data_IF_864763592497
#
_entry.id   IF_864763592497
#
_cell.length_a   1.000
_cell.length_b   1.000
_cell.length_c   1.000
_cell.angle_alpha   90.00
_cell.angle_beta   90.00
_cell.angle_gamma   90.00
#
_symmetry.space_group_name_H-M   'P 1'
#
loop_
_entity.id
_entity.type
_entity.pdbx_description
1 polymer ?
#
# COMPACT_ATOMS: atom_id res chain seq x y z
N UNK A 1 -71.34 12.30 -54.34
CA UNK A 1 -70.41 11.39 -54.12
C UNK A 1 -69.53 11.58 -52.83
N UNK A 2 -70.37 12.15 -51.69
CA UNK A 2 -69.12 12.47 -50.54
C UNK A 2 -69.91 11.43 -49.18
N UNK A 3 -70.81 10.52 -49.68
CA UNK A 3 -70.72 9.74 -48.37
C UNK A 3 -70.06 8.62 -48.21
N UNK A 4 -69.83 7.58 -49.27
CA UNK A 4 -68.93 6.76 -49.21
C UNK A 4 -67.39 6.88 -48.79
N UNK A 5 -67.06 7.76 -48.68
CA UNK A 5 -65.70 8.24 -48.22
C UNK A 5 -65.02 8.20 -46.63
N UNK A 6 -66.10 8.71 -46.14
CA UNK A 6 -65.77 8.34 -44.47
C UNK A 6 -66.64 6.98 -43.62
N UNK A 7 -67.20 5.98 -44.49
CA UNK A 7 -66.74 4.88 -43.69
C UNK A 7 -65.89 4.09 -43.89
N UNK A 8 -64.98 4.46 -44.47
CA UNK A 8 -63.17 3.77 -44.79
C UNK A 8 -62.65 3.80 -44.11
N UNK A 9 -62.47 4.98 -43.69
CA UNK A 9 -61.24 6.24 -42.87
C UNK A 9 -61.53 5.89 -41.04
N UNK A 10 -62.85 5.57 -41.06
CA UNK A 10 -63.43 4.93 -39.55
C UNK A 10 -62.52 3.65 -38.71
N UNK A 11 -63.03 2.92 -39.36
CA UNK A 11 -62.75 1.34 -40.19
C UNK A 11 -61.58 1.23 -39.87
N UNK A 12 -60.52 1.81 -40.96
CA UNK A 12 -58.90 1.71 -40.76
C UNK A 12 -58.03 2.20 -39.39
N UNK A 13 -59.09 2.95 -38.44
CA UNK A 13 -58.64 3.52 -37.22
C UNK A 13 -58.36 2.37 -36.42
N UNK A 14 -59.67 1.31 -36.44
CA UNK A 14 -59.66 0.33 -35.51
C UNK A 14 -59.24 -1.44 -35.55
N UNK A 15 -58.80 -1.28 -36.94
CA UNK A 15 -57.73 -2.20 -37.06
C UNK A 15 -56.37 -2.14 -37.49
N UNK A 16 -56.46 -0.67 -37.57
CA UNK A 16 -54.65 -0.31 -36.94
C UNK A 16 -54.04 0.36 -35.83
N UNK A 17 -54.95 0.20 -34.88
CA UNK A 17 -54.60 0.17 -33.53
C UNK A 17 -54.24 -1.09 -32.56
N UNK A 18 -54.79 -2.13 -32.88
CA UNK A 18 -54.17 -3.37 -32.53
C UNK A 18 -52.76 -3.91 -33.28
N UNK A 19 -52.52 -3.20 -34.56
CA UNK A 19 -51.62 -3.50 -35.84
C UNK A 19 -50.32 -2.72 -34.98
N UNK A 20 -50.04 -1.75 -34.74
CA UNK A 20 -49.28 -0.54 -33.89
C UNK A 20 -48.82 -0.78 -32.95
N UNK A 21 -49.71 -1.10 -32.30
CA UNK A 21 -49.69 -1.64 -30.34
C UNK A 21 -48.94 -2.95 -30.82
N UNK A 22 -49.16 -3.88 -31.36
CA UNK A 22 -48.36 -5.25 -31.87
C UNK A 22 -46.47 -4.68 -32.25
N UNK A 23 -46.95 -3.75 -33.24
CA UNK A 23 -45.63 -3.12 -33.88
C UNK A 23 -44.46 -2.83 -32.99
N UNK A 24 -45.45 -1.92 -31.92
CA UNK A 24 -44.34 -1.29 -30.97
C UNK A 24 -43.97 -1.90 -30.01
N UNK A 25 -44.89 -2.99 -29.53
CA UNK A 25 -44.64 -4.48 -28.57
C UNK A 25 -43.39 -4.97 -29.27
N UNK A 26 -43.15 -5.30 -30.61
CA UNK A 26 -42.06 -6.39 -31.31
C UNK A 26 -41.01 -5.49 -31.48
N UNK A 27 -40.98 -3.85 -31.36
CA UNK A 27 -39.93 -3.26 -31.04
C UNK A 27 -39.18 -2.83 -30.05
N UNK A 28 -40.25 -2.60 -29.16
CA UNK A 28 -39.47 -2.77 -27.76
C UNK A 28 -39.05 -4.12 -27.63
N UNK A 29 -39.44 -4.81 -27.53
CA UNK A 29 -39.29 -6.40 -27.15
C UNK A 29 -37.91 -6.99 -27.99
N UNK A 30 -37.53 -6.51 -29.39
CA UNK A 30 -36.37 -6.90 -30.34
C UNK A 30 -35.18 -5.59 -29.49
N UNK A 31 -35.40 -4.54 -29.18
CA UNK A 31 -34.67 -3.16 -28.55
C UNK A 31 -34.14 -3.94 -27.19
N UNK A 32 -35.26 -4.40 -26.20
CA UNK A 32 -34.51 -5.03 -24.87
C UNK A 32 -34.39 -5.96 -24.75
N UNK A 33 -34.48 -6.97 -25.96
CA UNK A 33 -33.25 -8.10 -25.97
C UNK A 33 -32.10 -8.41 -26.10
N UNK A 34 -31.55 -6.64 -27.19
CA UNK A 34 -30.43 -6.16 -27.55
C UNK A 34 -29.94 -6.00 -26.30
N UNK A 35 -30.66 -4.87 -25.59
CA UNK A 35 -30.06 -4.46 -24.18
C UNK A 35 -30.06 -5.65 -23.07
N UNK A 36 -30.44 -6.54 -23.11
CA UNK A 36 -30.37 -8.07 -22.01
C UNK A 36 -29.39 -8.52 -22.48
N UNK A 37 -28.71 -8.42 -23.54
CA UNK A 37 -27.54 -9.66 -24.38
C UNK A 37 -26.43 -8.67 -23.35
N UNK A 38 -26.44 -7.36 -24.13
CA UNK A 38 -25.50 -6.47 -23.66
C UNK A 38 -25.15 -6.38 -22.06
N UNK A 39 -26.25 -6.31 -21.18
CA UNK A 39 -25.84 -6.70 -19.93
C UNK A 39 -25.17 -7.67 -19.52
N UNK A 40 -25.91 -9.10 -20.33
CA UNK A 40 -25.09 -10.47 -20.26
C UNK A 40 -23.69 -10.65 -20.20
N UNK A 41 -23.84 -9.89 -21.62
CA UNK A 41 -21.76 -9.59 -21.28
C UNK A 41 -21.31 -8.97 -20.76
N UNK A 42 -21.79 -7.50 -20.07
CA UNK A 42 -21.05 -7.15 -19.10
C UNK A 42 -20.67 -7.91 -17.75
N UNK A 43 -22.39 -8.77 -17.48
CA UNK A 43 -22.37 -9.43 -16.24
C UNK A 43 -21.34 -10.84 -16.47
N UNK A 44 -21.19 -11.49 -17.50
CA UNK A 44 -20.05 -12.17 -17.38
C UNK A 44 -18.58 -11.66 -17.33
N UNK A 45 -18.10 -10.17 -17.67
CA UNK A 45 -17.03 -9.69 -17.94
C UNK A 45 -16.86 -9.41 -16.08
N UNK A 46 -18.12 -9.07 -15.20
CA UNK A 46 -17.84 -9.09 -14.09
C UNK A 46 -17.82 -10.06 -13.16
N UNK A 47 -18.26 -11.27 -13.43
CA UNK A 47 -18.20 -12.67 -13.00
C UNK A 47 -17.06 -13.26 -13.29
N UNK A 48 -16.30 -13.41 -14.19
CA UNK A 48 -14.68 -13.74 -14.58
C UNK A 48 -13.59 -13.64 -13.58
N UNK A 49 -14.04 -12.25 -13.58
CA UNK A 49 -13.05 -10.86 -12.74
C UNK A 49 -13.18 -11.73 -11.31
N UNK A 50 -14.40 -11.68 -10.99
CA UNK A 50 -14.65 -12.13 -9.32
C UNK A 50 -14.20 -13.42 -9.01
N UNK A 51 -14.63 -14.45 -9.87
CA UNK A 51 -14.34 -15.73 -9.51
C UNK A 51 -12.73 -16.13 -9.81
N UNK A 52 -11.64 -15.11 -10.42
CA UNK A 52 -10.62 -15.47 -10.39
C UNK A 52 -9.61 -15.08 -9.04
N UNK A 53 -10.49 -13.76 -8.55
CA UNK A 53 -10.46 -13.15 -7.25
C UNK A 53 -10.51 -14.55 -6.06
N UNK A 54 -11.84 -14.77 -6.06
CA UNK A 54 -11.92 -16.32 -5.22
C UNK A 54 -11.23 -17.11 -5.52
N UNK A 55 -10.47 -17.64 -6.26
CA UNK A 55 -9.47 -19.01 -6.48
C UNK A 55 -8.15 -18.36 -6.13
N UNK A 56 -7.67 -17.13 -5.68
CA UNK A 56 -7.00 -16.46 -5.21
C UNK A 56 -6.52 -16.33 -3.60
N UNK A 57 -7.81 -16.21 -2.92
CA UNK A 57 -8.23 -16.33 -1.86
C UNK A 57 -8.49 -17.67 -0.66
N UNK A 58 -7.90 -18.53 -1.19
CA UNK A 58 -7.97 -20.00 -0.56
C UNK A 58 -7.37 -19.85 0.59
N UNK A 59 -7.41 -19.66 2.18
CA UNK A 59 -7.58 -19.61 3.57
C UNK A 59 -7.62 -18.15 4.32
N UNK A 60 -8.89 -18.27 4.51
CA UNK A 60 -9.67 -17.26 5.58
C UNK A 60 -11.18 -17.31 5.07
N UNK A 61 -11.69 -17.67 5.91
CA UNK A 61 -12.90 -17.70 5.74
C UNK A 61 -13.52 -16.43 6.83
N UNK A 62 -14.46 -15.70 5.86
CA UNK A 62 -14.89 -14.23 6.48
C UNK A 62 -16.20 -14.73 5.56
N UNK A 63 -17.36 -13.75 6.56
CA UNK A 63 -18.59 -13.86 6.12
C UNK A 63 -18.94 -12.95 4.96
N UNK A 64 -17.93 -12.00 4.40
CA UNK A 64 -18.28 -11.52 3.27
C UNK A 64 -17.71 -12.71 1.68
N UNK A 65 -17.08 -13.83 2.33
CA UNK A 65 -16.89 -14.31 0.17
C UNK A 65 -18.09 -15.51 0.59
N UNK A 66 -18.66 -15.53 1.53
CA UNK A 66 -20.38 -15.99 1.46
C UNK A 66 -21.34 -15.08 0.81
N UNK A 67 -21.26 -13.64 0.51
CA UNK A 67 -21.96 -13.35 0.22
C UNK A 67 -21.44 -13.37 -1.43
N UNK A 68 -20.32 -13.49 -1.72
CA UNK A 68 -19.71 -13.30 -2.91
C UNK A 68 -20.35 -14.58 -3.68
N UNK A 69 -19.84 -15.56 -3.13
CA UNK A 69 -20.12 -17.17 -3.50
C UNK A 69 -21.88 -17.31 -3.83
N UNK A 70 -22.48 -16.81 -2.94
CA UNK A 70 -24.53 -16.75 -3.20
C UNK A 70 -24.23 -15.78 -4.21
N UNK A 71 -23.85 -14.53 -4.46
CA UNK A 71 -24.04 -13.58 -5.73
C UNK A 71 -23.76 -14.91 -7.22
N UNK A 72 -22.37 -14.95 -6.88
CA UNK A 72 -21.87 -15.89 -8.15
C UNK A 72 -22.84 -17.32 -8.66
N UNK A 73 -23.99 -17.66 -7.70
CA UNK A 73 -24.68 -18.86 -7.49
C UNK A 73 -25.98 -17.92 -8.32
N UNK A 74 -26.66 -17.36 -7.40
CA UNK A 74 -27.54 -16.09 -8.38
C UNK A 74 -27.29 -15.82 -9.70
N UNK A 75 -26.04 -15.37 -9.93
CA UNK A 75 -25.15 -15.30 -11.18
C UNK A 75 -25.60 -16.21 -12.60
N UNK A 76 -25.61 -17.95 -12.17
CA UNK A 76 -25.56 -18.51 -12.90
C UNK A 76 -27.26 -19.03 -13.28
N UNK A 77 -27.91 -18.84 -12.16
CA UNK A 77 -29.36 -18.82 -12.25
C UNK A 77 -30.02 -18.24 -13.29
N UNK A 78 -29.78 -16.80 -12.79
CA UNK A 78 -30.34 -15.95 -14.27
C UNK A 78 -29.62 -16.01 -15.54
N UNK A 79 -28.52 -16.43 -16.07
CA UNK A 79 -27.91 -17.35 -16.85
C UNK A 79 -28.54 -17.99 -17.55
N UNK A 80 -29.03 -19.10 -17.03
CA UNK A 80 -30.03 -20.15 -17.67
C UNK A 80 -31.71 -19.59 -17.56
N UNK A 81 -31.81 -18.80 -16.82
CA UNK A 81 -33.24 -18.46 -16.93
C UNK A 81 -33.56 -17.31 -18.14
N UNK A 82 -32.33 -16.85 -18.50
CA UNK A 82 -32.20 -16.01 -20.07
C UNK A 82 -32.20 -16.83 -21.19
N UNK A 83 -31.36 -17.81 -21.30
CA UNK A 83 -31.00 -18.79 -22.32
C UNK A 83 -32.79 -19.48 -22.62
N UNK A 84 -33.15 -19.55 -21.65
CA UNK A 84 -34.95 -20.65 -21.47
C UNK A 84 -35.57 -19.33 -22.36
N UNK A 85 -35.29 -18.10 -22.07
CA UNK A 85 -36.16 -16.95 -23.10
C UNK A 85 -35.70 -16.77 -23.95
N UNK A 86 -34.41 -16.81 -24.34
CA UNK A 86 -33.75 -16.91 -25.60
C UNK A 86 -34.63 -17.82 -26.99
N UNK A 87 -34.34 -19.12 -26.21
CA UNK A 87 -34.81 -20.40 -26.85
C UNK A 87 -36.35 -20.18 -27.00
N UNK A 88 -37.20 -19.57 -26.02
CA UNK A 88 -38.17 -19.49 -25.80
C UNK A 88 -38.92 -18.89 -27.32
N UNK A 89 -37.65 -17.57 -27.32
CA UNK A 89 -37.67 -16.52 -28.52
C UNK A 89 -37.83 -16.88 -29.82
N UNK A 90 -36.74 -18.11 -30.19
CA UNK A 90 -36.99 -18.59 -31.06
C UNK A 90 -37.80 -19.49 -31.77
N UNK A 91 -38.61 -20.21 -31.18
CA UNK A 91 -39.62 -20.86 -31.13
C UNK A 91 -41.21 -20.10 -31.62
N UNK A 92 -40.97 -20.26 -32.51
CA UNK A 92 -41.87 -19.20 -33.92
C UNK A 92 -43.45 -19.48 -33.11
N UNK A 93 -43.79 -20.22 -32.02
CA UNK A 93 -45.10 -20.78 -31.86
C UNK A 93 -45.95 -20.32 -30.93
N UNK A 94 -44.84 -19.05 -30.22
CA UNK A 94 -45.37 -18.48 -28.80
C UNK A 94 -46.72 -17.28 -28.94
N UNK A 95 -48.02 -17.31 -28.97
CA UNK A 95 -49.27 -16.02 -29.64
C UNK A 95 -49.48 -15.03 -28.40
N UNK A 96 -48.08 -14.79 -27.50
CA UNK A 96 -48.14 -13.53 -27.09
C UNK A 96 -46.88 -12.70 -26.91
N UNK A 97 -45.74 -12.07 -27.69
CA UNK A 97 -44.87 -11.57 -28.01
C UNK A 97 -44.90 -10.49 -26.50
N UNK A 98 -45.77 -9.85 -26.07
CA UNK A 98 -46.54 -8.95 -25.03
C UNK A 98 -46.16 -9.96 -23.37
N UNK A 99 -46.19 -10.92 -23.47
CA UNK A 99 -45.57 -11.81 -22.33
C UNK A 99 -44.44 -12.22 -22.65
N UNK A 100 -43.71 -11.96 -23.43
CA UNK A 100 -42.57 -12.29 -23.61
C UNK A 100 -41.62 -10.83 -23.34
N UNK A 101 -41.88 -9.96 -23.98
CA UNK A 101 -42.03 -8.70 -24.01
C UNK A 101 -41.84 -8.01 -22.05
N UNK A 102 -42.74 -8.20 -21.32
CA UNK A 102 -42.46 -8.43 -19.80
C UNK A 102 -41.81 -9.18 -19.63
N UNK A 103 -41.61 -10.26 -19.71
CA UNK A 103 -40.24 -11.27 -18.95
C UNK A 103 -38.73 -10.51 -19.49
N UNK A 104 -38.49 -10.00 -20.52
CA UNK A 104 -37.26 -9.42 -20.83
C UNK A 104 -36.98 -8.37 -20.17
N UNK A 105 -38.15 -7.11 -20.19
CA UNK A 105 -37.67 -6.44 -18.99
C UNK A 105 -37.68 -6.68 -17.52
N UNK A 106 -38.14 -7.44 -17.12
CA UNK A 106 -38.05 -7.81 -15.93
C UNK A 106 -36.85 -7.94 -15.69
N UNK A 107 -36.29 -9.42 -16.47
CA UNK A 107 -34.72 -9.49 -16.81
C UNK A 107 -33.84 -8.25 -16.66
N UNK A 108 -33.60 -7.69 -17.48
CA UNK A 108 -33.32 -6.47 -17.57
C UNK A 108 -33.20 -5.43 -16.37
N UNK A 109 -34.45 -5.29 -15.33
CA UNK A 109 -34.20 -4.61 -14.15
C UNK A 109 -33.06 -5.52 -13.31
N UNK A 110 -33.79 -6.68 -13.17
CA UNK A 110 -32.54 -7.66 -12.22
C UNK A 110 -31.49 -7.67 -13.03
N UNK A 111 -31.08 -8.25 -13.66
CA UNK A 111 -29.46 -7.60 -14.72
C UNK A 111 -28.99 -6.94 -14.51
N UNK A 112 -29.30 -5.61 -14.20
CA UNK A 112 -28.87 -4.23 -14.08
C UNK A 112 -28.38 -3.82 -12.45
N UNK A 113 -29.29 -4.41 -11.50
CA UNK A 113 -29.62 -4.89 -10.01
C UNK A 113 -27.72 -5.72 -9.73
N UNK A 114 -27.76 -6.90 -10.38
CA UNK A 114 -27.08 -7.88 -10.30
C UNK A 114 -25.83 -6.97 -10.71
N UNK A 115 -25.64 -6.36 -12.11
CA UNK A 115 -24.45 -5.66 -12.30
C UNK A 115 -24.58 -4.45 -11.36
N UNK A 116 -25.03 -4.07 -10.81
CA UNK A 116 -24.53 -2.79 -9.48
C UNK A 116 -24.31 -3.39 -8.39
N UNK A 117 -24.25 -4.63 -7.83
CA UNK A 117 -23.75 -5.43 -6.86
C UNK A 117 -22.84 -5.93 -6.97
N UNK A 118 -22.36 -6.68 -8.35
CA UNK A 118 -21.16 -6.97 -8.77
C UNK A 118 -20.23 -5.98 -9.12
N UNK A 119 -20.44 -4.98 -9.44
CA UNK A 119 -19.77 -3.53 -9.40
C UNK A 119 -19.97 -2.79 -8.35
N UNK A 120 -20.34 -3.38 -7.08
CA UNK A 120 -20.13 -2.47 -5.69
C UNK A 120 -18.38 -3.52 -5.20
N UNK A 121 -18.86 -5.52 -5.55
CA UNK A 121 -17.57 -5.94 -5.15
C UNK A 121 -16.32 -5.50 -6.04
N UNK A 122 -16.54 -5.02 -7.40
CA UNK A 122 -15.56 -4.29 -7.95
C UNK A 122 -15.19 -3.03 -7.46
N UNK A 123 -15.77 -2.19 -6.92
CA UNK A 123 -15.51 -0.78 -6.30
C UNK A 123 -15.40 -0.20 -5.39
N UNK A 124 -14.72 -1.53 -4.41
CA UNK A 124 -13.78 -2.05 -3.96
C UNK A 124 -12.41 -2.06 -4.00
N UNK A 125 -12.16 -2.16 -5.52
CA UNK A 125 -10.38 -2.50 -6.24
C UNK A 125 -10.13 -1.20 -6.90
N UNK A 126 -9.18 -0.58 -6.00
CA UNK A 126 -9.15 0.88 -6.86
C UNK A 126 -7.15 0.16 -7.58
N UNK A 127 -7.50 0.69 -8.66
CA UNK A 127 -6.21 0.49 -9.89
C UNK A 127 -5.36 1.94 -10.11
N UNK A 128 -4.03 1.55 -9.61
CA UNK A 128 -3.31 2.91 -10.42
C UNK A 128 -2.21 2.47 -11.55
N UNK A 129 -1.23 3.41 -12.58
CA UNK A 129 -0.21 2.75 -12.81
C UNK A 129 1.08 2.94 -11.97
N UNK A 130 1.01 3.81 -10.76
CA UNK A 130 2.16 2.80 -10.35
C UNK A 130 1.57 3.30 -8.76
N UNK A 131 2.10 2.21 -7.87
CA UNK A 131 1.65 2.03 -6.29
C UNK A 131 3.03 1.91 -5.46
N UNK A 132 2.90 3.14 -4.78
CA UNK A 132 4.20 2.99 -3.83
C UNK A 132 3.65 2.30 -2.59
N UNK A 133 4.48 1.24 -1.83
CA UNK A 133 3.90 0.53 -0.68
C UNK A 133 5.02 0.83 0.52
N UNK A 134 4.86 1.58 1.17
CA UNK A 134 5.34 2.36 2.05
C UNK A 134 5.38 3.87 1.77
N UNK A 135 4.72 4.59 3.32
CA UNK A 135 4.58 6.08 3.46
C UNK A 135 6.15 6.83 4.32
N UNK A 136 6.92 6.31 3.98
CA UNK A 136 8.82 7.06 4.47
C UNK A 136 9.27 7.69 3.48
N UNK A 137 10.62 8.24 3.44
CA UNK A 137 11.50 9.06 3.00
C UNK A 137 11.60 9.13 1.81
N UNK A 138 11.84 6.76 1.30
CA UNK A 138 11.87 7.15 -0.35
C UNK A 138 10.61 6.77 -0.96
N UNK A 139 9.19 7.06 -0.36
CA UNK A 139 7.99 7.25 -1.07
C UNK A 139 7.72 8.87 -1.49
N UNK A 140 8.15 9.72 -0.64
CA UNK A 140 8.04 10.82 -1.16
C UNK A 140 9.18 11.45 -1.88
N UNK A 141 10.15 10.90 -1.64
CA UNK A 141 11.12 11.34 -2.97
C UNK A 141 10.86 11.05 -4.10
N UNK A 142 10.35 9.73 -3.95
CA UNK A 142 9.90 9.61 -5.51
C UNK A 142 8.74 9.49 -6.14
N UNK A 143 7.70 10.10 -4.86
CA UNK A 143 6.75 11.01 -5.83
C UNK A 143 7.11 12.25 -6.57
N UNK A 144 7.75 13.05 -5.53
CA UNK A 144 8.42 14.24 -5.94
C UNK A 144 9.28 14.06 -7.70
N UNK A 145 9.76 12.87 -7.42
CA UNK A 145 10.48 12.38 -8.91
C UNK A 145 9.58 11.94 -9.79
N UNK A 146 8.85 11.37 -9.77
CA UNK A 146 7.21 10.96 -10.64
C UNK A 146 6.51 12.31 -11.39
N UNK A 147 6.57 13.24 -10.26
CA UNK A 147 6.32 14.52 -10.67
C UNK A 147 7.03 15.01 -11.65
N UNK A 148 8.03 15.79 -11.22
CA UNK A 148 9.30 16.10 -12.20
C UNK A 148 9.91 15.17 -13.70
N UNK A 149 9.16 13.95 -13.49
CA UNK A 149 9.22 13.14 -14.90
C UNK A 149 7.84 13.17 -15.56
N UNK A 150 6.84 14.25 -15.29
CA UNK A 150 5.62 14.18 -16.17
C UNK A 150 4.48 13.69 -15.29
N UNK A 151 4.35 13.01 -14.23
CA UNK A 151 3.15 12.35 -13.94
C UNK A 151 1.57 13.13 -14.32
N UNK A 152 1.44 12.15 -14.61
CA UNK A 152 -0.26 12.62 -14.95
C UNK A 152 -1.24 12.26 -13.39
N UNK A 153 -2.51 13.12 -13.11
CA UNK A 153 -2.97 13.20 -12.26
C UNK A 153 -3.65 12.11 -11.95
N UNK A 154 -4.05 10.82 -11.17
CA UNK A 154 -4.51 9.13 -10.98
C UNK A 154 -3.75 8.58 -11.35
N UNK A 155 -2.40 8.68 -11.72
CA UNK A 155 -1.53 7.76 -11.90
C UNK A 155 -0.96 7.29 -10.89
N UNK A 156 -1.08 7.83 -9.45
CA UNK A 156 0.69 7.13 -8.58
C UNK A 156 -0.62 6.96 -7.20
N UNK A 157 -0.66 5.92 -6.87
CA UNK A 157 -0.88 5.96 -5.28
C UNK A 157 0.20 5.58 -4.10
N UNK A 158 0.31 6.11 -2.74
CA UNK A 158 1.36 5.56 -2.08
C UNK A 158 0.19 5.02 -0.76
N UNK A 159 0.71 3.84 -0.27
CA UNK A 159 -0.19 3.65 0.88
C UNK A 159 0.81 3.25 1.44
N UNK A 160 0.37 3.55 2.90
CA UNK A 160 0.86 3.77 4.07
C UNK A 160 0.25 3.45 5.12
N UNK A 161 0.75 2.38 6.26
CA UNK A 161 0.29 2.05 7.42
C UNK A 161 -0.08 3.58 8.50
N UNK A 162 1.31 4.21 8.68
CA UNK A 162 0.99 5.24 9.08
C UNK A 162 -0.31 6.56 8.73
N UNK A 163 -1.10 7.50 9.33
CA UNK A 163 -2.06 7.96 9.49
C UNK A 163 -1.29 9.80 9.13
N UNK A 164 -0.47 9.17 8.33
CA UNK A 164 0.70 10.82 8.21
C UNK A 164 1.26 10.80 6.83
N UNK A 165 1.45 11.99 5.92
CA UNK A 165 1.94 11.82 4.79
C UNK A 165 3.66 11.96 4.87
N UNK A 166 4.33 11.55 4.15
CA UNK A 166 5.81 11.19 4.25
C UNK A 166 6.56 12.42 4.71
N UNK A 167 7.76 12.08 5.94
CA UNK A 167 7.97 12.75 6.69
C UNK A 167 9.53 12.57 6.97
N UNK A 168 10.70 13.20 7.18
CA UNK A 168 11.96 13.20 7.78
C UNK A 168 12.23 12.47 9.09
N UNK A 169 12.30 11.05 8.77
CA UNK A 169 12.54 10.47 10.12
C UNK A 169 13.24 11.10 11.01
N UNK A 170 14.61 11.23 10.22
CA UNK A 170 15.85 11.30 11.27
C UNK A 170 15.37 12.60 12.12
N UNK A 171 14.58 13.82 11.89
CA UNK A 171 14.07 14.56 13.50
C UNK A 171 13.22 13.62 14.45
N UNK A 172 12.65 12.30 14.10
CA UNK A 172 12.06 12.16 15.54
C UNK A 172 12.97 11.59 16.91
N UNK A 173 14.02 11.28 16.73
CA UNK A 173 15.27 11.21 17.72
C UNK A 173 16.35 12.71 18.33
N UNK A 174 16.04 13.39 17.35
CA UNK A 174 16.78 14.36 17.17
C UNK A 174 15.43 15.78 18.19
N UNK A 175 15.26 16.63 17.22
CA UNK A 175 14.26 17.80 17.13
C UNK A 175 12.97 17.68 17.77
N UNK A 176 12.39 16.43 17.44
CA UNK A 176 11.10 16.11 17.56
C UNK A 176 10.87 15.52 19.40
N UNK A 177 12.51 15.15 20.27
CA UNK A 177 12.14 15.15 21.77
C UNK A 177 12.70 16.18 22.52
N UNK A 178 13.36 17.63 21.56
CA UNK A 178 13.27 18.33 22.36
C UNK A 178 12.64 19.03 23.82
N UNK A 179 12.99 19.07 24.55
CA UNK A 179 12.64 19.54 26.18
C UNK A 179 11.61 21.00 25.92
N UNK A 180 12.19 21.91 24.73
CA UNK A 180 11.44 23.08 24.73
C UNK A 180 10.43 23.08 23.67
N UNK A 181 9.09 23.41 24.25
CA UNK A 181 8.19 23.00 23.17
C UNK A 181 8.22 24.23 21.49
N UNK A 182 8.43 25.30 21.95
CA UNK A 182 9.07 26.20 20.89
C UNK A 182 10.33 25.96 19.92
N UNK A 183 10.83 24.90 20.15
CA UNK A 183 11.84 24.40 19.14
C UNK A 183 12.23 23.21 19.12
N UNK A 184 10.50 22.43 19.58
CA UNK A 184 10.28 21.14 19.23
C UNK A 184 9.92 21.10 17.85
N UNK A 185 10.97 19.90 17.01
CA UNK A 185 10.38 20.02 15.85
C UNK A 185 9.19 19.11 16.01
N UNK A 186 7.45 19.73 15.18
CA UNK A 186 6.20 19.01 14.80
C UNK A 186 5.72 19.03 13.55
N UNK A 187 4.78 17.67 13.03
CA UNK A 187 4.32 18.58 11.89
C UNK A 187 3.76 19.62 11.69
N UNK A 188 3.42 20.04 10.61
CA UNK A 188 4.06 20.07 9.08
C UNK A 188 5.24 20.37 9.00
N UNK A 189 6.35 20.63 9.92
CA UNK A 189 7.32 21.71 9.81
C UNK A 189 8.70 20.43 8.83
N UNK A 190 8.42 18.95 9.15
CA UNK A 190 9.23 18.04 8.65
C UNK A 190 8.99 16.81 7.67
N UNK A 191 7.86 17.51 6.66
CA UNK A 191 7.51 16.81 5.61
C UNK A 191 8.91 16.49 5.19
N UNK A 192 8.96 15.74 3.72
CA UNK A 192 9.75 14.96 3.06
C UNK A 192 10.45 16.65 2.55
N UNK A 193 11.65 16.02 1.55
CA UNK A 193 12.66 17.31 0.75
C UNK A 193 12.99 18.25 1.50
N UNK A 194 12.87 18.43 2.93
CA UNK A 194 13.23 19.96 3.85
C UNK A 194 15.11 19.16 3.95
N UNK A 195 14.94 18.08 4.52
CA UNK A 195 16.10 17.63 4.27
C UNK A 195 17.54 17.30 3.78
N UNK A 196 16.92 17.72 2.16
CA UNK A 196 17.93 17.33 1.29
C UNK A 196 17.82 19.25 0.71
N UNK A 197 17.44 20.28 1.13
CA UNK A 197 17.02 21.79 1.25
C UNK A 197 16.05 22.22 0.08
N UNK A 198 15.02 21.16 0.02
CA UNK A 198 14.35 21.33 -1.08
C UNK A 198 12.85 21.57 -0.35
N UNK A 199 11.85 22.30 -1.70
CA UNK A 199 10.48 22.64 -1.08
C UNK A 199 9.63 21.10 -0.01
N UNK A 200 8.89 21.55 1.16
CA UNK A 200 8.68 20.97 1.91
C UNK A 200 7.28 20.15 0.95
N UNK A 201 6.95 18.89 1.12
CA UNK A 201 5.84 18.27 0.28
C UNK A 201 4.83 17.92 1.43
N UNK A 202 3.76 18.81 1.66
CA UNK A 202 2.22 18.87 2.15
C UNK A 202 1.56 17.63 1.55
N UNK A 203 0.35 17.19 2.31
CA UNK A 203 -0.57 16.64 2.26
C UNK A 203 -1.14 17.38 0.88
N UNK A 204 -1.34 19.14 1.05
CA UNK A 204 -2.34 19.36 -0.27
C UNK A 204 -1.43 19.31 -1.47
N UNK A 205 -0.39 19.17 -1.68
CA UNK A 205 0.84 18.94 -2.73
C UNK A 205 0.21 17.87 -3.19
N UNK A 206 -0.21 16.57 -2.42
CA UNK A 206 -0.09 15.19 -3.54
C UNK A 206 -1.23 15.47 -3.86
N UNK A 207 -2.39 16.41 -3.50
CA UNK A 207 -3.51 16.31 -3.68
C UNK A 207 -3.44 17.13 -4.83
N UNK A 208 -3.06 18.00 -4.98
CA UNK A 208 -2.78 19.12 -6.21
C UNK A 208 -2.08 18.30 -7.43
N UNK A 209 -0.86 17.60 -7.16
CA UNK A 209 -0.67 16.29 -8.16
C UNK A 209 -1.30 15.30 -8.81
N UNK A 210 -2.33 15.25 -7.73
CA UNK A 210 -3.72 13.81 -7.85
C UNK A 210 -2.71 12.35 -7.73
N UNK A 211 -2.15 12.84 -7.05
CA UNK A 211 -1.34 11.70 -6.06
C UNK A 211 -2.31 10.88 -5.00
N UNK A 212 -2.75 9.37 -5.03
CA UNK A 212 -3.02 9.28 -3.87
C UNK A 212 -2.62 9.02 -2.59
N UNK A 213 -2.71 9.47 -1.38
CA UNK A 213 -2.33 9.01 -0.48
C UNK A 213 -3.45 8.34 0.28
N UNK A 214 -3.07 6.95 0.46
CA UNK A 214 -3.69 5.87 1.16
C UNK A 214 -3.01 5.40 3.23
N UNK A 215 -3.75 6.44 3.72
CA UNK A 215 -3.02 6.48 4.83
C UNK A 215 -4.03 5.97 5.45
N UNK A 216 -2.72 5.18 7.19
CA UNK A 216 -3.32 4.45 8.17
C UNK A 216 -3.97 3.05 7.80
N UNK A 217 -3.48 2.71 6.61
CA UNK A 217 -3.40 1.49 5.78
C UNK A 217 -2.24 0.65 5.54
N UNK A 218 -2.07 -0.74 6.22
CA UNK A 218 -1.17 -1.96 6.63
C UNK A 218 -1.84 -2.91 5.51
N UNK A 219 -0.72 -2.91 4.24
CA UNK A 219 -0.69 -3.99 3.35
C UNK A 219 -0.80 -5.48 4.26
N UNK A 220 -1.43 -6.45 4.29
CA UNK A 220 -1.27 -8.29 4.63
C UNK A 220 -0.70 -8.68 3.52
N UNK A 221 -1.68 -8.90 2.40
CA UNK A 221 -0.96 -9.48 1.33
C UNK A 221 -0.58 -9.37 0.13
N UNK A 222 0.30 -9.50 -0.61
CA UNK A 222 1.25 -9.06 -1.84
C UNK A 222 0.65 -10.15 -3.05
N UNK A 223 0.31 -10.17 -3.72
CA UNK A 223 0.91 -10.74 -4.95
C UNK A 223 1.51 -9.97 -6.44
N UNK A 224 2.75 -10.38 -6.53
CA UNK A 224 3.50 -9.69 -7.33
C UNK A 224 3.06 -10.05 -8.84
N UNK A 225 2.65 -11.09 -9.08
CA UNK A 225 2.24 -11.58 -10.01
C UNK A 225 0.98 -11.04 -10.91
N UNK A 226 0.29 -11.16 -9.85
CA UNK A 226 -1.18 -10.57 -10.35
C UNK A 226 -1.07 -9.31 -10.52
N UNK A 227 -0.13 -8.81 -9.52
CA UNK A 227 0.00 -7.28 -9.24
C UNK A 227 -0.88 -6.75 -8.56
N UNK A 228 -1.53 -7.40 -7.07
CA UNK A 228 -2.59 -7.11 -6.28
C UNK A 228 -1.84 -7.04 -5.25
N UNK A 229 -2.62 -6.17 -4.46
CA UNK A 229 -2.61 -5.86 -2.54
C UNK A 229 -3.39 -5.63 -1.87
N UNK A 230 -3.53 -6.61 -1.01
CA UNK A 230 -4.52 -6.87 0.46
C UNK A 230 -4.60 -6.03 1.25
N UNK A 231 -5.52 -4.87 1.80
CA UNK A 231 -4.97 -4.47 2.69
C UNK A 231 -5.71 -5.59 4.22
N UNK A 232 -4.84 -5.11 5.45
CA UNK A 232 -5.14 -5.89 6.81
C UNK A 232 -6.35 -4.96 7.19
N UNK A 233 -7.21 -6.27 7.86
CA UNK A 233 -7.92 -5.48 9.09
C UNK A 233 -7.50 -5.08 10.28
N UNK A 234 -7.86 -3.52 10.92
CA UNK A 234 -7.05 -2.61 11.82
C UNK A 234 -6.62 -3.70 12.75
N UNK A 235 -5.22 -3.71 12.83
CA UNK A 235 -4.71 -4.17 13.92
C UNK A 235 -3.64 -3.21 14.56
N UNK A 236 -4.42 -2.63 16.30
CA UNK A 236 -4.29 -2.15 16.96
C UNK A 236 -3.41 -2.44 17.98
N UNK A 237 -2.35 -1.89 18.25
CA UNK A 237 -1.47 -1.77 19.72
C UNK A 237 0.06 -2.77 19.02
N UNK A 238 1.14 -2.19 18.20
CA UNK A 238 2.35 -2.16 18.52
C UNK A 238 3.36 -0.98 18.74
N UNK A 239 4.10 -0.97 19.65
CA UNK A 239 5.07 0.44 19.63
C UNK A 239 6.18 0.13 19.80
N UNK A 240 7.36 0.85 18.85
CA UNK A 240 8.62 1.08 19.14
C UNK A 240 9.21 2.27 18.47
N UNK A 241 10.09 2.85 19.12
CA UNK A 241 10.76 4.45 18.35
C UNK A 241 11.05 4.44 17.26
N UNK A 242 10.41 4.05 16.20
CA UNK A 242 10.19 4.38 14.82
C UNK A 242 9.17 5.30 13.83
N UNK A 243 8.27 5.45 14.35
CA UNK A 243 6.90 5.59 13.77
C UNK A 243 6.89 7.06 14.52
N UNK A 244 5.67 8.09 13.92
CA UNK A 244 5.22 8.95 14.51
C UNK A 244 4.73 8.81 15.95
N UNK A 245 3.81 8.26 15.78
CA UNK A 245 3.07 7.70 17.05
C UNK A 245 4.01 7.00 18.38
N UNK A 246 4.65 6.48 18.22
CA UNK A 246 6.19 5.94 18.97
C UNK A 246 6.90 6.97 19.67
N UNK A 247 7.07 8.14 19.21
CA UNK A 247 7.50 9.61 18.94
C UNK A 247 6.72 10.35 20.06
N UNK A 248 5.73 10.44 19.48
CA UNK A 248 4.60 10.88 20.95
C UNK A 248 4.32 10.27 22.01
N UNK A 249 4.21 8.66 22.07
CA UNK A 249 4.18 8.06 23.17
C UNK A 249 5.41 8.47 24.39
N UNK A 250 6.71 8.12 23.79
CA UNK A 250 7.67 8.35 24.61
C UNK A 250 7.77 10.14 24.84
N UNK A 251 6.91 11.22 23.79
CA UNK A 251 7.49 12.32 24.65
C UNK A 251 6.19 12.49 25.47
N UNK A 252 5.28 11.61 25.68
CA UNK A 252 4.39 11.77 26.78
C UNK A 252 4.87 11.32 27.81
N UNK A 253 5.70 10.17 28.07
CA UNK A 253 6.21 9.39 28.82
C UNK A 253 7.19 10.11 29.29
N UNK A 254 8.15 11.01 28.73
CA UNK A 254 8.65 11.77 29.52
C UNK A 254 8.30 13.10 30.25
N UNK A 255 7.17 13.58 29.51
CA UNK A 255 6.50 14.43 30.35
C UNK A 255 6.42 14.08 32.01
N UNK A 256 5.63 12.73 32.04
CA UNK A 256 4.94 12.34 33.13
C UNK A 256 6.29 11.93 34.25
N UNK A 257 7.39 11.65 33.97
CA UNK A 257 8.46 10.83 34.24
C UNK A 257 9.91 11.28 34.75
N UNK A 258 9.21 12.98 34.74
CA UNK A 258 10.27 13.48 34.69
C UNK A 258 11.69 13.43 36.05
N UNK A 259 12.78 13.74 35.65
CA UNK A 259 13.70 13.34 36.75
C UNK A 259 13.76 12.27 36.69
N UNK A 260 13.07 11.45 35.85
CA UNK A 260 13.21 9.48 36.58
C UNK A 260 14.26 9.05 36.21
N UNK A 261 14.63 7.76 36.15
CA UNK A 261 15.44 6.96 35.26
C UNK A 261 15.22 6.32 33.79
N UNK A 262 16.23 6.62 32.98
CA UNK A 262 16.23 6.03 31.38
C UNK A 262 17.18 5.11 30.90
N UNK A 263 16.75 4.21 30.70
CA UNK A 263 17.75 3.02 30.96
C UNK A 263 17.17 2.69 28.96
N UNK A 264 18.08 3.18 28.44
CA UNK A 264 18.95 3.08 26.53
C UNK A 264 19.82 1.80 26.09
N UNK A 265 18.43 1.02 25.68
CA UNK A 265 18.97 -0.84 25.37
C UNK A 265 19.96 -0.80 23.98
N UNK A 266 20.81 -0.61 23.68
CA UNK A 266 21.73 -0.64 22.27
C UNK A 266 22.89 1.07 22.08
N UNK A 267 23.85 0.25 21.42
CA UNK A 267 24.90 1.34 21.29
C UNK A 267 25.41 1.88 19.89
N UNK A 268 24.06 1.58 19.20
CA UNK A 268 24.02 2.26 17.65
C UNK A 268 23.90 3.74 17.52
N UNK A 269 23.49 4.39 16.58
CA UNK A 269 23.00 5.94 16.14
C UNK A 269 22.06 6.43 17.26
N UNK A 270 20.70 5.18 16.88
CA UNK A 270 19.55 5.56 17.72
C UNK A 270 19.34 5.75 18.96
N UNK A 271 20.47 4.59 20.08
CA UNK A 271 21.15 4.17 21.09
C UNK A 271 21.90 5.93 21.66
N UNK A 272 22.76 6.35 21.08
CA UNK A 272 23.48 7.34 20.95
C UNK A 272 22.50 9.05 21.59
N UNK A 273 21.78 8.89 19.96
CA UNK A 273 20.62 10.10 19.65
C UNK A 273 20.00 10.66 20.77
N UNK A 274 18.73 9.30 20.95
CA UNK A 274 18.15 9.20 22.33
C UNK A 274 18.81 9.34 23.43
N UNK A 275 19.91 8.51 24.47
CA UNK A 275 20.93 8.66 25.54
C UNK A 275 20.55 10.67 25.13
N UNK A 276 20.86 11.10 24.33
CA UNK A 276 21.73 12.76 24.77
C UNK A 276 19.87 13.24 24.09
N UNK A 277 19.50 12.54 23.85
CA UNK A 277 17.57 13.51 23.90
C UNK A 277 17.76 13.22 25.37
N UNK A 278 17.32 12.30 26.09
CA UNK A 278 16.58 11.56 27.25
C UNK A 278 17.73 12.53 28.43
N UNK A 279 19.17 12.77 28.52
CA UNK A 279 19.81 13.96 28.50
C UNK A 279 19.67 14.80 29.29
N UNK A 280 19.12 15.37 27.83
CA UNK A 280 18.73 16.82 27.65
C UNK A 280 17.51 16.93 28.69
N UNK A 281 16.58 16.39 28.34
CA UNK A 281 15.30 16.26 29.48
C UNK A 281 15.19 15.89 30.97
N UNK A 282 16.49 16.06 31.58
CA UNK A 282 16.66 16.05 32.24
C UNK A 282 16.76 14.63 33.04
N UNK A 283 16.68 13.19 32.36
CA UNK A 283 16.84 11.97 32.80
C UNK A 283 18.29 11.55 33.51
N UNK A 284 18.34 10.75 34.96
CA UNK A 284 19.56 9.81 35.15
C UNK A 284 19.57 8.78 33.45
N UNK A 285 20.35 8.65 32.49
CA UNK A 285 20.38 7.72 31.44
C UNK A 285 22.07 6.54 32.10
N UNK A 286 20.98 5.41 31.79
CA UNK A 286 21.90 4.38 31.38
C UNK A 286 21.76 3.91 29.95
N UNK A 287 22.73 4.22 29.41
CA UNK A 287 23.31 3.21 28.09
C UNK A 287 23.68 1.99 28.48
N UNK A 288 23.31 0.84 27.82
CA UNK A 288 23.60 -0.82 27.47
C UNK A 288 23.70 -1.38 25.97
N UNK A 289 25.01 -1.81 25.96
CA UNK A 289 24.99 -2.93 24.78
C UNK A 289 26.08 -3.76 24.94
N UNK A 290 26.09 -4.87 23.85
CA UNK A 290 26.93 -5.54 23.72
C UNK A 290 28.33 -5.71 23.39
N UNK A 291 28.31 -4.95 22.37
CA UNK A 291 29.32 -4.62 21.50
C UNK A 291 30.48 -3.93 23.11
N UNK A 292 31.90 -4.45 22.52
CA UNK A 292 33.18 -4.03 23.34
C UNK A 292 33.03 -2.16 23.50
N UNK A 293 32.74 -1.82 22.42
CA UNK A 293 32.45 0.13 22.27
C UNK A 293 31.05 0.30 21.35
N UNK A 294 30.90 1.92 21.20
CA UNK A 294 29.33 2.56 20.53
C UNK A 294 29.93 2.27 19.46
N UNK A 295 28.74 2.53 18.09
CA UNK A 295 28.66 2.61 16.91
C UNK A 295 29.74 1.44 15.97
N UNK A 296 29.80 -0.13 16.73
CA UNK A 296 30.99 -1.28 16.63
C UNK A 296 30.73 -1.37 14.89
N UNK A 297 30.02 -0.96 13.98
CA UNK A 297 29.66 -1.47 12.75
C UNK A 297 30.22 -0.18 12.27
N UNK A 298 30.55 1.30 12.53
CA UNK A 298 31.22 2.47 11.56
C UNK A 298 32.40 2.84 12.59
N UNK A 299 32.46 3.08 13.74
CA UNK A 299 33.85 3.60 14.39
C UNK A 299 34.53 2.41 14.75
N UNK A 300 35.94 3.21 15.16
CA UNK A 300 37.07 2.60 15.58
C UNK A 300 37.18 2.55 16.53
N UNK A 301 37.89 2.21 17.45
CA UNK A 301 37.89 2.28 18.92
C UNK A 301 38.61 3.28 19.81
N UNK A 302 39.32 4.53 19.24
CA UNK A 302 39.73 5.63 18.97
C UNK A 302 38.72 6.27 19.33
N UNK A 303 37.56 6.66 18.05
CA UNK A 303 36.54 6.80 18.03
C UNK A 303 35.59 7.35 18.97
N UNK A 304 35.17 5.53 19.22
CA UNK A 304 34.27 5.47 19.86
C UNK A 304 34.37 5.67 21.50
N UNK A 305 35.99 5.52 21.77
CA UNK A 305 35.95 6.07 22.72
C UNK A 305 36.11 7.54 23.48
N UNK A 306 36.40 8.19 22.14
CA UNK A 306 36.14 9.93 22.46
C UNK A 306 34.70 10.01 22.58
N UNK A 307 33.29 9.38 22.14
CA UNK A 307 32.08 9.84 22.08
C UNK A 307 32.29 9.36 23.36
N UNK A 308 32.40 7.93 24.03
CA UNK A 308 32.16 7.38 25.00
C UNK A 308 32.47 8.50 26.67
N UNK A 309 33.50 8.82 26.30
CA UNK A 309 33.98 9.56 27.50
C UNK A 309 33.06 11.34 26.84
N UNK A 310 32.90 11.59 25.86
CA UNK A 310 31.74 12.62 25.74
C UNK A 310 30.50 12.72 26.54
N UNK A 311 29.58 11.46 26.35
CA UNK A 311 28.73 10.81 26.98
C UNK A 311 28.56 10.84 28.26
N UNK A 312 29.61 9.99 28.85
CA UNK A 312 30.11 10.19 30.58
C UNK A 312 30.39 11.63 30.78
N UNK A 313 31.09 12.47 30.58
CA UNK A 313 31.19 13.93 30.79
C UNK A 313 29.91 14.54 30.92
N UNK A 314 28.64 14.29 30.13
CA UNK A 314 27.41 14.87 29.99
C UNK A 314 26.82 14.28 30.88
N UNK A 315 26.92 13.07 32.24
CA UNK A 315 26.59 12.69 33.13
C UNK A 315 25.73 10.91 32.51
N UNK A 316 26.26 10.59 31.57
CA UNK A 316 25.67 9.85 30.66
C UNK A 316 26.32 8.05 31.45
N UNK A 317 25.78 6.72 32.01
CA UNK A 317 26.21 6.17 32.44
C UNK A 317 26.22 5.28 31.24
N UNK A 318 27.43 4.34 30.89
CA UNK A 318 27.33 3.64 30.09
C UNK A 318 27.99 2.32 30.47
N UNK A 319 27.18 1.06 30.17
CA UNK A 319 27.51 -0.35 30.57
C UNK A 319 27.78 -1.00 28.83
N UNK A 320 29.17 -1.80 28.67
CA UNK A 320 29.45 -2.39 27.47
C UNK A 320 29.46 -3.85 27.84
N UNK A 321 29.49 -4.42 26.57
CA UNK A 321 29.78 -6.32 27.16
C UNK A 321 28.59 -7.05 27.68
N UNK A 322 27.28 -6.35 27.56
CA UNK A 322 26.52 -7.13 27.94
C UNK A 322 24.83 -6.76 27.67
N UNK A 323 23.87 -8.14 27.31
CA UNK A 323 22.81 -7.33 26.76
C UNK A 323 21.65 -7.52 28.02
N UNK A 324 20.35 -6.72 28.25
CA UNK A 324 18.90 -7.01 28.51
C UNK A 324 18.57 -8.34 28.22
N UNK A 325 18.32 -9.29 29.59
CA UNK A 325 17.53 -10.82 29.48
C UNK A 325 16.72 -10.82 30.30
N UNK A 326 15.61 -9.07 30.50
CA UNK A 326 14.30 -9.21 30.99
C UNK A 326 13.78 -8.05 31.68
N UNK A 327 12.49 -7.72 32.00
CA UNK A 327 12.54 -6.81 32.95
C UNK A 327 11.37 -6.86 34.12
N UNK A 328 11.67 -6.11 34.68
CA UNK A 328 10.66 -6.00 35.80
C UNK A 328 9.34 -4.58 35.84
N UNK A 329 7.98 -5.58 36.36
CA UNK A 329 7.46 -4.23 35.93
C UNK A 329 6.92 -4.46 37.64
N UNK A 330 5.86 -2.85 37.56
CA UNK A 330 5.09 -2.68 39.03
C UNK A 330 3.89 -3.75 38.93
N UNK A 331 3.16 -3.73 39.75
CA UNK A 331 1.68 -4.11 40.03
C UNK A 331 0.46 -3.74 38.18
N UNK A 332 0.73 -2.52 38.06
CA UNK A 332 0.21 -1.79 36.92
C UNK A 332 0.99 -2.45 35.56
N UNK A 333 2.07 -3.04 35.48
CA UNK A 333 2.71 -3.47 34.16
C UNK A 333 3.50 -2.13 33.67
N UNK A 334 3.90 -1.51 34.40
CA UNK A 334 5.10 -0.29 34.23
C UNK A 334 6.53 -0.63 34.46
N UNK A 335 7.46 -0.73 33.53
CA UNK A 335 8.62 -0.99 33.47
C UNK A 335 9.31 -0.09 35.01
N UNK A 336 9.85 -0.77 35.77
CA UNK A 336 10.86 -0.70 37.13
C UNK A 336 11.94 -0.61 37.01
N UNK A 337 12.66 -2.00 36.32
CA UNK A 337 13.49 -1.98 35.71
C UNK A 337 14.41 -2.95 34.49
N UNK A 338 15.47 -3.31 34.77
CA UNK A 338 16.46 -3.91 33.45
C UNK A 338 16.92 -4.51 34.07
N UNK A 339 16.99 -5.98 33.72
CA UNK A 339 17.71 -7.44 34.04
C UNK A 339 18.63 -7.28 33.04
N UNK A 340 20.41 -7.55 33.49
CA UNK A 340 20.72 -7.83 32.54
C UNK A 340 22.02 -9.13 32.18
N UNK A 341 22.42 -9.57 31.58
CA UNK A 341 22.90 -10.98 31.72
C UNK A 341 24.15 -10.93 32.87
N UNK A 342 24.91 -10.68 32.88
CA UNK A 342 25.87 -10.42 34.35
C UNK A 342 25.45 -10.09 35.59
N UNK A 343 23.81 -10.51 35.79
CA UNK A 343 23.10 -10.34 37.13
C UNK A 343 22.84 -8.68 37.58
N UNK A 344 23.16 -7.39 36.80
CA UNK A 344 22.70 -6.52 37.58
C UNK A 344 21.90 -6.33 36.95
N UNK A 345 20.79 -5.32 38.09
CA UNK A 345 19.42 -5.10 37.76
C UNK A 345 19.67 -3.42 37.86
N UNK A 346 19.24 -2.33 36.99
CA UNK A 346 19.20 -1.40 36.79
C UNK A 346 17.68 -0.99 37.07
N UNK A 347 17.58 0.25 37.85
CA UNK A 347 16.39 0.57 37.96
C UNK A 347 15.95 1.64 36.83
N UNK A 348 14.88 1.79 36.14
CA UNK A 348 14.55 2.43 34.95
C UNK A 348 12.50 2.40 35.17
N UNK A 349 12.42 3.89 34.73
CA UNK A 349 11.66 4.07 34.88
C UNK A 349 10.71 4.72 32.71
N UNK A 350 11.86 4.53 32.19
CA UNK A 350 11.60 4.35 30.78
C UNK A 350 12.45 3.22 30.09
N UNK A 351 12.19 2.82 29.34
CA UNK A 351 13.27 1.83 28.56
C UNK A 351 12.93 2.52 26.83
N UNK A 352 14.11 2.39 26.49
CA UNK A 352 13.73 2.82 25.14
C UNK A 352 15.32 1.57 24.77
N UNK A 353 14.51 0.66 23.60
CA UNK A 353 15.17 -0.20 22.89
C UNK A 353 15.76 0.60 21.73
N UNK A 354 16.79 0.27 21.37
CA UNK A 354 17.68 0.12 19.75
C UNK A 354 18.52 -0.40 19.08
N UNK A 355 18.24 -1.83 19.35
CA UNK A 355 19.24 -2.89 19.17
C UNK A 355 19.87 -2.89 17.60
N UNK A 356 19.15 -1.82 16.95
CA UNK A 356 19.46 -2.09 15.10
C UNK A 356 18.42 -2.25 14.45
N UNK A 357 18.44 -3.06 13.32
CA UNK A 357 17.55 -3.11 12.50
C UNK A 357 17.29 -4.54 11.30
N UNK A 358 16.28 -4.86 11.28
CA UNK A 358 15.75 -6.03 9.97
C UNK A 358 14.94 -5.11 8.89
N UNK A 359 15.56 -5.72 7.99
CA UNK A 359 14.09 -5.01 6.93
C UNK A 359 12.72 -5.64 6.65
N UNK A 360 11.73 -5.22 6.34
CA UNK A 360 10.39 -5.79 6.22
C UNK A 360 10.66 -6.45 4.63
N UNK A 361 10.87 -7.56 4.39
CA UNK A 361 10.58 -8.11 2.91
C UNK A 361 9.48 -9.38 3.35
N UNK A 362 8.85 -9.89 4.97
CA UNK A 362 7.80 -10.79 4.85
C UNK A 362 6.78 -10.93 3.55
N UNK A 363 6.22 -9.51 3.50
CA UNK A 363 5.12 -9.53 2.56
C UNK A 363 5.67 -10.39 1.10
N UNK A 364 6.74 -10.34 0.82
CA UNK A 364 7.52 -10.75 -0.36
C UNK A 364 8.15 -11.93 -0.47
N UNK A 365 8.63 -11.97 0.96
CA UNK A 365 9.39 -13.53 0.88
C UNK A 365 8.70 -14.88 -0.39
N UNK A 366 9.99 -15.68 -0.40
CA UNK A 366 9.23 -16.68 -2.03
C UNK A 366 8.63 -15.76 -3.04
N UNK A 367 8.24 -14.76 -3.14
CA UNK A 367 7.81 -13.79 -4.73
C UNK A 367 9.15 -13.08 -5.42
N UNK A 368 10.12 -12.74 -4.27
CA UNK A 368 11.32 -11.96 -5.00
C UNK A 368 12.60 -12.77 -4.31
N UNK A 369 13.86 -12.61 -4.87
CA UNK A 369 15.03 -12.95 -4.72
C UNK A 369 15.65 -11.96 -3.32
N UNK A 370 15.96 -12.65 -2.44
CA UNK A 370 16.48 -12.34 -1.12
C UNK A 370 17.83 -12.38 -1.26
N UNK A 371 18.67 -11.07 -0.78
CA UNK A 371 20.52 -11.08 -0.51
C UNK A 371 20.65 -10.37 0.41
N UNK A 372 21.48 -10.76 1.55
CA UNK A 372 22.15 -9.75 2.70
C UNK A 372 20.85 -9.31 3.49
N UNK A 373 19.79 -9.96 3.49
CA UNK A 373 18.70 -10.03 4.45
C UNK A 373 17.90 -8.63 3.93
N UNK A 374 17.85 -8.38 2.23
CA UNK A 374 17.30 -7.49 1.71
C UNK A 374 16.83 -8.18 0.45
N UNK A 375 15.52 -7.51 0.15
CA UNK A 375 15.09 -7.71 -1.58
C UNK A 375 16.40 -7.05 -2.49
N UNK A 376 16.62 -8.57 -2.99
CA UNK A 376 17.77 -8.04 -4.18
C UNK A 376 17.48 -7.50 -5.51
N UNK A 377 17.87 -6.50 -5.76
CA UNK A 377 18.08 -5.68 -7.22
C UNK A 377 19.17 -5.38 -7.97
N UNK A 378 19.20 -5.22 -9.03
CA UNK A 378 19.77 -4.24 -10.13
C UNK A 378 20.20 -2.96 -9.78
N UNK A 379 21.39 -2.70 -10.74
CA UNK A 379 21.83 -1.32 -10.79
C UNK A 379 20.62 -0.45 -10.99
N UNK A 380 19.43 -0.34 -11.44
CA UNK A 380 18.81 0.50 -11.32
C UNK A 380 17.07 0.20 -10.60
N UNK A 381 17.92 -0.61 -9.70
CA UNK A 381 16.45 -0.87 -8.31
C UNK A 381 15.32 -2.03 -9.23
N UNK A 382 16.00 -2.26 -10.04
CA UNK A 382 14.61 -3.79 -10.53
C UNK A 382 14.66 -5.35 -9.69
N UNK A 383 14.06 -5.49 -9.15
CA UNK A 383 14.11 -6.99 -8.53
C UNK A 383 13.97 -7.90 -9.61
N UNK A 384 14.25 -8.87 -9.19
CA UNK A 384 14.11 -10.60 -10.04
C UNK A 384 12.74 -10.63 -10.30
N UNK A 385 11.53 -9.87 -10.45
CA UNK A 385 10.39 -9.47 -11.20
C UNK A 385 10.29 -8.33 -11.75
N UNK A 386 9.88 -8.19 -13.44
CA UNK A 386 9.89 -7.55 -14.01
C UNK A 386 8.73 -6.41 -13.57
N UNK A 387 8.65 -5.01 -13.54
CA UNK A 387 8.05 -3.98 -13.24
C UNK A 387 7.86 -3.84 -11.86
N UNK A 388 8.35 -4.80 -10.94
CA UNK A 388 8.97 -4.27 -9.47
C UNK A 388 9.98 -4.00 -9.09
N UNK A 389 10.03 -3.04 -7.94
CA UNK A 389 11.25 -2.05 -8.01
C UNK A 389 11.42 -2.07 -6.03
N UNK A 390 12.49 -2.27 -5.77
CA UNK A 390 12.77 -2.09 -4.56
C UNK A 390 13.87 -0.63 -3.94
N UNK A 391 13.78 -0.13 -2.79
CA UNK A 391 14.57 1.14 -3.24
C UNK A 391 14.75 1.66 -1.11
N UNK A 392 15.51 2.14 -0.61
CA UNK A 392 15.90 2.01 0.59
C UNK A 392 16.81 1.16 1.69
N UNK A 393 16.00 1.05 2.40
CA UNK A 393 16.51 -0.07 4.13
C UNK A 393 15.92 -1.34 3.11
N UNK A 394 14.72 -1.70 2.62
CA UNK A 394 14.51 -2.87 2.13
C UNK A 394 15.41 -3.26 1.01
N UNK A 395 16.29 -3.00 0.61
CA UNK A 395 16.81 -3.01 -0.81
C UNK A 395 18.39 -3.65 -1.05
N UNK A 396 18.60 -4.27 -1.18
CA UNK A 396 19.94 -5.01 -1.56
C UNK A 396 20.49 -5.01 -3.18
N UNK A 397 21.48 -3.95 -3.21
CA UNK A 397 22.18 -3.19 -4.55
C UNK A 397 23.14 -3.74 -4.59
N UNK A 398 23.90 -3.31 -5.91
CA UNK A 398 25.56 -3.29 -6.33
C UNK A 398 25.56 -1.92 -6.12
N UNK A 399 26.49 -2.07 -4.83
CA UNK A 399 27.73 -0.60 -4.55
C UNK A 399 28.45 -0.84 -5.81
N UNK A 400 29.05 -0.37 -6.79
CA UNK A 400 29.58 0.29 -7.95
C UNK A 400 31.30 0.20 -7.40
N UNK A 401 31.14 0.78 -6.42
CA UNK A 401 32.77 1.38 -5.82
C UNK A 401 33.47 0.27 -5.57
N UNK A 402 32.95 -0.65 -4.76
CA UNK A 402 33.12 -1.98 -3.71
C UNK A 402 33.06 -3.69 -4.62
N UNK A 403 32.39 -3.04 -5.94
CA UNK A 403 31.52 -3.99 -6.76
C UNK A 403 31.02 -5.34 -5.88
N UNK A 404 30.66 -5.04 -4.93
CA UNK A 404 29.60 -5.77 -4.13
C UNK A 404 28.21 -5.64 -3.63
N UNK A 405 27.45 -6.76 -3.69
CA UNK A 405 26.05 -6.13 -3.30
C UNK A 405 26.10 -5.97 -1.91
N UNK A 406 25.60 -4.83 -1.45
CA UNK A 406 25.22 -4.12 0.02
C UNK A 406 23.90 -3.75 0.14
N UNK A 407 23.69 -3.83 1.43
CA UNK A 407 22.48 -2.75 2.08
C UNK A 407 22.52 -1.94 3.20
N UNK A 408 22.05 -0.76 2.81
CA UNK A 408 22.28 0.33 3.45
C UNK A 408 21.09 0.64 4.00
N UNK A 409 21.56 1.58 5.73
CA UNK A 409 20.35 2.11 6.25
C UNK A 409 20.66 3.58 6.61
N UNK A 410 20.60 4.28 5.36
CA UNK A 410 21.10 5.70 5.38
C UNK A 410 19.90 6.46 4.66
N UNK A 411 19.31 7.59 4.97
CA UNK A 411 18.63 8.31 4.41
C UNK A 411 18.85 9.36 3.17
N UNK A 412 20.22 9.62 2.97
CA UNK A 412 20.54 10.10 1.73
C UNK A 412 20.21 9.01 0.81
N UNK A 413 20.37 7.33 1.27
CA UNK A 413 20.56 6.31 0.18
C UNK A 413 18.84 5.93 0.00
N UNK A 414 18.08 6.29 0.66
CA UNK A 414 16.51 6.07 0.58
C UNK A 414 16.29 7.22 -0.44
N UNK A 415 16.34 8.72 -0.46
CA UNK A 415 16.11 9.68 -1.24
C UNK A 415 17.06 9.47 -2.63
N UNK A 416 18.28 8.75 -2.86
CA UNK A 416 18.75 8.76 -3.99
C UNK A 416 18.28 7.84 -4.78
N UNK A 417 17.91 6.56 -4.35
CA UNK A 417 17.55 5.04 -4.75
C UNK A 417 16.21 5.38 -5.10
N UNK A 418 15.10 6.48 -4.46
CA UNK A 418 13.57 6.48 -4.65
C UNK A 418 14.21 6.89 -6.35
N UNK A 419 14.70 8.16 -6.24
CA UNK A 419 15.06 8.77 -7.42
C UNK A 419 15.31 8.08 -8.35
N UNK A 420 16.47 7.27 -8.44
CA UNK A 420 17.00 6.40 -9.03
C UNK A 420 16.47 5.39 -9.94
N UNK A 421 15.14 4.76 -9.14
CA UNK A 421 14.30 3.91 -9.62
C UNK A 421 13.44 4.63 -10.35
N UNK A 422 12.52 5.83 -10.16
CA UNK A 422 11.94 6.11 -10.72
C UNK A 422 12.04 6.46 -12.10
N UNK A 423 13.51 7.33 -12.56
CA UNK A 423 13.89 7.24 -13.82
C UNK A 423 14.09 6.09 -14.59
N UNK A 424 14.29 5.21 -13.89
CA UNK A 424 14.64 3.61 -14.48
C UNK A 424 13.30 3.73 -14.71
N UNK A 425 12.07 3.80 -14.45
CA UNK A 425 10.59 3.25 -14.45
C UNK A 425 10.36 3.96 -15.72
N UNK A 426 10.45 5.40 -15.76
CA UNK A 426 9.86 6.44 -16.87
C UNK A 426 10.88 6.08 -18.26
N UNK A 427 12.23 5.72 -18.35
CA UNK A 427 13.20 5.48 -18.54
C UNK A 427 12.52 3.97 -19.65
N UNK A 428 12.08 3.17 -18.69
CA UNK A 428 11.91 1.86 -19.53
C UNK A 428 10.43 2.02 -20.30
N UNK A 429 9.58 2.91 -19.60
CA UNK A 429 8.15 3.18 -20.85
C UNK A 429 8.32 4.04 -22.21
N UNK A 430 9.57 5.16 -22.16
CA UNK A 430 10.22 5.24 -23.58
C UNK A 430 10.80 5.02 -24.27
N UNK A 431 11.22 3.98 -23.92
CA UNK A 431 12.08 3.03 -24.85
C UNK A 431 11.11 1.90 -25.57
N UNK A 432 10.05 1.74 -24.95
CA UNK A 432 8.76 0.97 -25.33
C UNK A 432 8.02 1.54 -26.12
N UNK A 433 7.98 2.99 -26.41
CA UNK A 433 7.60 3.53 -27.32
C UNK A 433 8.01 3.39 -28.46
N UNK A 434 9.04 3.11 -28.68
CA UNK A 434 10.60 4.00 -29.66
C UNK A 434 10.42 2.34 -30.46
N UNK A 435 10.46 0.94 -29.31
CA UNK A 435 9.81 -0.36 -29.77
C UNK A 435 8.44 -0.53 -30.73
N UNK A 436 7.76 0.28 -30.46
CA UNK A 436 6.41 0.38 -30.86
C UNK A 436 6.39 1.28 -32.60
N UNK A 437 7.76 1.81 -33.00
CA UNK A 437 7.92 2.29 -34.06
C UNK A 437 9.01 2.23 -35.01
N UNK A 438 8.86 0.84 -35.49
CA UNK A 438 9.17 0.52 -36.45
C UNK A 438 9.57 -0.87 -36.88
N UNK A 439 8.08 -1.34 -38.03
CA UNK A 439 8.18 -2.08 -38.78
C UNK A 439 6.91 -2.01 -40.17
N UNK A 440 7.27 -1.04 -40.97
CA UNK A 440 6.55 -1.52 -42.39
C UNK A 440 6.70 -2.51 -42.74
N UNK A 441 6.14 -3.10 -43.07
CA UNK A 441 5.61 -4.86 -44.16
C UNK A 441 4.97 -5.36 -44.06
N UNK A 442 4.06 -5.57 -45.24
CA UNK A 442 3.19 -6.97 -45.81
C UNK A 442 1.86 -7.15 -44.79
N UNK A 443 0.99 -6.74 -44.85
CA UNK A 443 -0.56 -7.53 -44.96
C UNK A 443 -0.32 -8.94 -43.83
N UNK A 444 -0.51 -8.58 -42.35
CA UNK A 444 -1.72 -9.67 -41.50
C UNK A 444 -1.61 -8.99 -40.11
N UNK A 445 -3.03 -8.81 -39.74
CA UNK A 445 -3.06 -8.00 -38.24
C UNK A 445 -3.49 -8.97 -37.25
N UNK A 446 -2.82 -8.78 -36.22
CA UNK A 446 -3.29 -9.96 -34.88
C UNK A 446 -2.30 -8.89 -33.81
N UNK A 447 -3.36 -8.21 -33.44
CA UNK A 447 -2.69 -7.58 -31.66
C UNK A 447 -3.72 -8.21 -31.32
N UNK A 448 -2.96 -8.80 -29.91
CA UNK A 448 -3.61 -8.68 -28.56
C UNK A 448 -2.93 -8.01 -27.56
N UNK A 449 -3.73 -7.22 -26.94
CA UNK A 449 -2.84 -5.80 -26.45
C UNK A 449 -3.46 -6.49 -24.11
N UNK A 450 -3.08 -6.83 -24.05
CA UNK A 450 -3.22 -7.50 -22.69
C UNK A 450 -2.12 -6.90 -21.77
N UNK A 451 -2.38 -5.76 -20.66
CA UNK A 451 -1.60 -5.61 -19.54
C UNK A 451 -1.47 -4.18 -19.40
N UNK A 452 -2.71 -3.62 -18.10
CA UNK A 452 -1.84 -2.98 -16.83
C UNK A 452 -0.87 -3.28 -16.34
N UNK A 453 -0.21 -2.09 -16.20
CA UNK A 453 1.53 -1.87 -15.96
C UNK A 453 0.83 -1.43 -14.49
N UNK A 454 0.67 -2.38 -13.50
CA UNK A 454 1.25 -1.11 -11.91
C UNK A 454 2.16 -1.70 -11.80
N UNK A 455 2.97 -0.62 -11.62
CA UNK A 455 4.62 -0.59 -11.34
C UNK A 455 4.60 -0.56 -9.61
N UNK A 456 5.61 -1.19 -8.27
CA UNK A 456 5.43 -1.23 -7.13
C UNK A 456 6.75 -0.99 -6.68
N UNK A 457 7.22 0.38 -6.02
CA UNK A 457 8.21 0.69 -5.53
C UNK A 457 7.69 0.10 -4.03
N UNK A 458 8.97 -0.87 -3.46
CA UNK A 458 8.83 -1.48 -2.00
C UNK A 458 9.35 -0.22 -1.60
N UNK A 459 8.91 0.59 -0.05
CA UNK A 459 9.13 1.15 0.82
C UNK A 459 8.91 0.27 2.18
N UNK A 460 8.84 -0.61 2.26
CA UNK A 460 7.93 -1.40 3.44
C UNK A 460 8.59 -1.71 4.80
N UNK A 461 8.14 -1.67 5.74
CA UNK A 461 8.53 -0.88 6.67
C UNK A 461 8.35 -2.15 8.09
N UNK A 462 9.46 -2.90 8.98
CA UNK A 462 9.37 -3.95 10.01
C UNK A 462 7.99 -4.19 10.65
N UNK A 463 8.53 -5.81 10.67
CA UNK A 463 8.07 -6.87 12.13
C UNK A 463 9.16 -7.70 12.25
N UNK A 464 8.38 -8.05 13.85
CA UNK A 464 9.45 -8.93 14.71
C UNK A 464 10.61 -8.54 15.50
N UNK A 465 10.76 -7.91 16.59
CA UNK A 465 11.62 -8.13 17.34
C UNK A 465 11.39 -9.83 17.98
N UNK A 466 12.79 -10.40 17.62
CA UNK A 466 13.62 -11.32 18.42
C UNK A 466 11.89 -12.14 19.21
N UNK A 467 12.15 -13.36 18.58
CA UNK A 467 11.78 -14.49 19.23
C UNK A 467 12.63 -15.53 19.93
N UNK A 468 12.67 -14.98 21.00
CA UNK A 468 13.83 -15.44 21.86
C UNK A 468 13.65 -16.95 22.02
N UNK A 469 14.76 -18.23 22.09
CA UNK A 469 15.05 -19.56 22.47
C UNK A 469 15.08 -19.64 23.57
#
# INVERSE_FOLDING_TARGET
MASSFNFVIGSAKFIFAPIERCLNCKRNFDENMKVLQKLLKELNTVKEVIELRLSAEIHGGTMQTEEVKNWLDDVQRIKTEIEIIERKAKEKKFLSRVFLGKMVEEKVVELKAFLRKGKAFLGMVKSFKYIIVGGGVAAGYAAREFDRQGLKPGQLAIISKEAVAPYERPTLSKGYLNPNPKAAARLPEFHVCVGSGGDRLLPDWYKEKGIQLILGTEIVKVNLALKTLVEGADAKNMFYLRELEDADKLVESIKMKKYGKAVIIGGGYIGLEVAAAMSINDFDVTMVYPDPWCMPRLFTPTMAAFYESYYENKGIKIIKGTVSVGFNANANGEVKGVKLKDGRVLEADIVVVGVGARPLTALFKGQLEEDKGGIKTDGFFKTSMPGVYAVGDVATFPIKLYNEMRRVEHVDHARKSAKHAVKAIKANETVLWRQCWRNFVFQRRQSIITEAKIWVLLDQRWKDCWSFP
#
